data_IF_067897334343
#
_entry.id   IF_067897334343
#
_cell.length_a   1.000
_cell.length_b   1.000
_cell.length_c   1.000
_cell.angle_alpha   90.00
_cell.angle_beta   90.00
_cell.angle_gamma   90.00
#
_symmetry.space_group_name_H-M   'P 1'
#
loop_
_entity.id
_entity.type
_entity.pdbx_description
1 polymer ?
#
# COMPACT_ATOMS: atom_id res chain seq x y z
N UNK A 1 -10.07 24.14 34.91
CA UNK A 1 -11.30 23.20 34.56
C UNK A 1 -10.29 23.31 33.29
N UNK A 2 -9.39 21.77 32.87
CA UNK A 2 -9.26 22.21 31.15
C UNK A 2 -10.28 21.96 29.85
N UNK A 3 -10.73 22.80 28.90
CA UNK A 3 -10.98 22.96 27.82
C UNK A 3 -11.31 21.72 27.71
N UNK A 4 -11.54 20.47 27.34
CA UNK A 4 -11.73 19.29 26.35
C UNK A 4 -12.26 20.33 24.60
N UNK A 5 -10.91 19.98 24.61
CA UNK A 5 -10.92 20.36 22.77
C UNK A 5 -12.04 18.94 21.96
N UNK A 6 -12.66 19.46 20.95
CA UNK A 6 -13.59 18.74 20.32
C UNK A 6 -12.78 17.58 19.60
N UNK A 7 -12.36 16.37 20.13
CA UNK A 7 -11.60 15.26 19.71
C UNK A 7 -12.81 14.69 18.57
N UNK A 8 -12.57 14.46 17.51
CA UNK A 8 -13.23 13.51 16.87
C UNK A 8 -13.65 12.11 18.02
N UNK A 9 -14.63 11.46 17.85
CA UNK A 9 -15.01 10.91 19.11
C UNK A 9 -14.38 9.66 18.35
N UNK A 10 -13.43 8.80 19.82
CA UNK A 10 -12.77 8.03 19.71
C UNK A 10 -13.38 7.15 18.88
N UNK A 11 -14.42 6.68 18.40
CA UNK A 11 -14.95 5.70 17.58
C UNK A 11 -14.78 5.90 16.27
N UNK A 12 -14.77 7.29 15.68
CA UNK A 12 -14.81 7.51 14.25
C UNK A 12 -13.05 7.70 14.37
N UNK A 13 -12.63 8.21 15.17
CA UNK A 13 -11.01 8.06 14.65
C UNK A 13 -10.66 6.31 14.39
N UNK A 14 -11.35 5.53 15.76
CA UNK A 14 -10.74 3.93 15.21
C UNK A 14 -11.56 3.69 14.24
N UNK A 15 -12.69 4.00 13.49
CA UNK A 15 -13.05 3.42 12.43
C UNK A 15 -12.46 3.66 10.92
N UNK A 16 -11.91 5.49 10.84
CA UNK A 16 -11.48 5.53 9.83
C UNK A 16 -9.73 4.96 10.01
N UNK A 17 -9.17 5.15 10.72
CA UNK A 17 -8.01 3.98 10.69
C UNK A 17 -8.13 2.48 10.36
N UNK A 18 -8.74 1.83 10.66
CA UNK A 18 -9.46 0.44 10.03
C UNK A 18 -9.93 0.54 9.08
N UNK A 19 -10.80 1.24 8.71
CA UNK A 19 -10.86 1.61 7.06
C UNK A 19 -10.02 1.57 6.22
N UNK A 20 -9.26 2.45 6.50
CA UNK A 20 -7.76 2.96 5.88
C UNK A 20 -7.05 2.11 5.67
N UNK A 21 -6.70 1.02 7.08
CA UNK A 21 -5.55 0.00 6.71
C UNK A 21 -6.27 -1.22 5.57
N UNK A 22 -7.91 -1.45 5.34
CA UNK A 22 -8.30 -2.39 4.70
C UNK A 22 -8.05 -1.79 3.36
N UNK A 23 -8.12 -0.39 2.69
CA UNK A 23 -7.75 -0.14 1.87
C UNK A 23 -6.63 -0.18 1.23
N UNK A 24 -5.47 -0.22 2.16
CA UNK A 24 -4.01 -0.63 1.94
C UNK A 24 -3.87 -1.59 1.73
N UNK A 25 -4.35 -2.99 2.56
CA UNK A 25 -4.64 -4.20 1.96
C UNK A 25 -4.95 -4.48 0.74
N UNK A 26 -6.00 -3.95 0.17
CA UNK A 26 -6.74 -4.33 -0.82
C UNK A 26 -5.50 -3.62 -1.99
N UNK A 27 -4.99 -2.09 -1.71
CA UNK A 27 -4.36 -2.02 -3.00
C UNK A 27 -3.25 -2.80 -3.42
N UNK A 28 -2.50 -3.04 -1.90
CA UNK A 28 -1.03 -4.04 -1.74
C UNK A 28 -1.18 -5.08 -2.93
N UNK A 29 -1.98 -5.69 -2.47
CA UNK A 29 -2.34 -7.37 -3.34
C UNK A 29 -2.79 -7.04 -4.75
N UNK A 30 -3.79 -5.88 -4.88
CA UNK A 30 -4.10 -5.61 -5.85
C UNK A 30 -3.11 -5.40 -7.13
N UNK A 31 -2.47 -4.77 -6.70
CA UNK A 31 -1.00 -4.38 -7.40
C UNK A 31 0.37 -5.40 -7.53
N UNK A 32 0.30 -6.08 -6.51
CA UNK A 32 0.91 -7.16 -6.65
C UNK A 32 0.26 -8.63 -7.76
N UNK A 33 -0.96 -8.73 -7.62
CA UNK A 33 -1.19 -9.39 -9.32
C UNK A 33 -1.42 -8.41 -10.59
N UNK A 34 -1.42 -7.30 -10.58
CA UNK A 34 -1.51 -6.09 -11.46
C UNK A 34 0.31 -6.32 -12.07
N UNK A 35 0.66 -6.12 -11.42
CA UNK A 35 2.46 -6.82 -11.65
C UNK A 35 2.61 -8.23 -12.53
N UNK A 36 2.33 -9.28 -12.03
CA UNK A 36 2.02 -10.10 -13.15
C UNK A 36 1.29 -10.40 -14.44
N UNK A 37 0.63 -9.56 -14.63
CA UNK A 37 0.08 -9.37 -15.88
C UNK A 37 1.36 -7.81 -16.62
N UNK A 38 1.42 -7.11 -15.96
CA UNK A 38 2.66 -5.79 -16.51
C UNK A 38 3.52 -6.61 -17.41
N UNK A 39 4.13 -7.58 -16.15
CA UNK A 39 5.61 -8.11 -16.93
C UNK A 39 4.95 -9.53 -17.71
N UNK A 40 3.75 -9.67 -18.07
CA UNK A 40 4.05 -10.91 -18.55
C UNK A 40 4.00 -10.92 -20.32
N UNK A 41 3.81 -9.59 -20.57
CA UNK A 41 3.84 -9.25 -22.14
C UNK A 41 5.51 -9.31 -22.94
N UNK A 42 6.41 -9.10 -21.42
CA UNK A 42 8.00 -9.11 -21.47
C UNK A 42 8.66 -10.38 -21.14
N UNK A 43 8.15 -10.73 -20.02
CA UNK A 43 9.02 -12.03 -19.60
C UNK A 43 8.41 -13.25 -19.00
N UNK A 44 7.50 -13.01 -19.70
CA UNK A 44 6.05 -13.99 -19.40
C UNK A 44 5.63 -14.45 -18.10
N UNK A 45 5.08 -15.47 -17.83
CA UNK A 45 4.01 -15.91 -17.00
C UNK A 45 4.74 -17.55 -16.31
N UNK A 46 6.46 -17.23 -16.28
CA UNK A 46 7.05 -18.30 -15.77
C UNK A 46 6.86 -18.09 -13.78
N UNK A 47 7.49 -19.47 -13.36
CA UNK A 47 7.79 -19.14 -11.79
C UNK A 47 8.79 -18.38 -11.63
N UNK A 48 9.53 -17.35 -12.07
CA UNK A 48 10.86 -16.65 -12.12
C UNK A 48 10.35 -15.58 -11.96
N UNK A 49 9.30 -15.18 -12.64
CA UNK A 49 8.73 -13.80 -12.86
C UNK A 49 7.68 -13.96 -11.87
N UNK A 50 7.01 -14.59 -11.25
CA UNK A 50 6.09 -14.59 -10.03
C UNK A 50 6.64 -14.65 -8.84
N UNK A 51 8.22 -15.22 -9.05
CA UNK A 51 9.07 -15.43 -7.18
C UNK A 51 9.98 -14.09 -7.25
N UNK A 52 9.92 -13.28 -8.61
CA UNK A 52 10.57 -12.16 -8.35
C UNK A 52 9.57 -10.61 -8.06
N UNK A 53 8.22 -10.80 -8.58
CA UNK A 53 7.44 -9.54 -8.07
C UNK A 53 6.87 -10.25 -6.55
N UNK A 54 6.85 -11.59 -6.13
CA UNK A 54 6.65 -12.24 -4.55
C UNK A 54 7.74 -11.35 -4.03
N UNK A 55 8.90 -11.98 -3.95
CA UNK A 55 10.31 -11.44 -3.31
C UNK A 55 10.42 -9.86 -3.10
N UNK A 56 10.27 -9.21 -4.01
CA UNK A 56 10.27 -7.66 -4.14
C UNK A 56 9.07 -7.38 -2.75
N UNK A 57 8.07 -7.68 -3.53
CA UNK A 57 6.80 -7.42 -2.55
C UNK A 57 7.11 -7.74 -1.07
N UNK A 58 7.77 -8.70 -0.50
CA UNK A 58 8.26 -9.02 0.72
C UNK A 58 9.11 -8.50 1.43
N UNK A 59 9.89 -7.90 0.35
CA UNK A 59 11.05 -7.16 0.77
C UNK A 59 11.13 -5.49 1.07
N UNK A 60 9.90 -5.09 0.05
CA UNK A 60 9.46 -3.50 0.21
C UNK A 60 8.80 -3.70 1.45
N UNK A 61 7.51 -4.74 1.79
CA UNK A 61 6.52 -4.55 2.95
C UNK A 61 7.41 -4.53 4.02
N UNK A 62 8.42 -5.70 3.99
CA UNK A 62 9.56 -5.84 5.51
C UNK A 62 9.72 -4.78 5.79
N UNK A 63 10.83 -3.63 4.77
CA UNK A 63 11.70 -2.44 5.00
C UNK A 63 10.27 -1.28 5.71
N UNK A 64 9.30 -1.24 4.64
CA UNK A 64 7.93 -0.44 5.39
C UNK A 64 7.38 -0.67 6.61
N UNK A 65 7.57 -1.83 6.95
CA UNK A 65 7.53 -2.39 8.25
C UNK A 65 8.72 -1.68 9.58
N UNK A 66 9.44 -1.88 9.14
CA UNK A 66 10.59 -1.59 9.97
C UNK A 66 10.72 0.38 9.56
N UNK A 67 11.00 1.05 9.10
CA UNK A 67 10.85 2.30 8.82
C UNK A 67 8.95 3.01 9.35
N UNK A 68 8.13 2.35 9.17
CA UNK A 68 6.44 2.88 9.37
C UNK A 68 6.68 2.63 11.01
N UNK A 69 7.39 1.94 11.70
CA UNK A 69 7.70 1.14 12.99
C UNK A 69 8.34 2.28 13.87
N UNK A 70 9.62 2.44 13.17
CA UNK A 70 10.64 3.79 13.65
C UNK A 70 9.82 4.97 13.45
N UNK A 71 9.52 5.30 12.32
CA UNK A 71 8.59 7.16 12.51
C UNK A 71 7.82 7.00 13.17
N UNK A 72 6.19 6.16 13.80
CA UNK A 72 5.29 5.59 15.11
C UNK A 72 6.14 6.05 16.34
N UNK A 73 7.25 5.73 16.30
CA UNK A 73 7.74 6.47 17.93
C UNK A 73 7.38 7.55 18.27
N UNK A 74 7.76 8.27 17.05
CA UNK A 74 7.40 10.04 17.37
C UNK A 74 6.39 10.28 17.11
N UNK A 75 5.69 10.95 18.33
CA UNK A 75 4.33 11.50 18.32
C UNK A 75 3.46 11.35 16.34
N UNK A 76 2.81 10.06 17.04
CA UNK A 76 1.85 9.95 15.94
C UNK A 76 0.52 10.86 15.63
N UNK A 77 0.46 10.99 14.15
CA UNK A 77 -0.21 12.15 13.64
C UNK A 77 -1.25 11.21 12.52
N UNK A 78 -2.38 11.86 12.03
CA UNK A 78 -3.54 11.52 11.55
C UNK A 78 -2.94 12.17 9.88
N UNK A 79 -2.19 13.33 10.13
CA UNK A 79 -1.89 14.24 9.43
C UNK A 79 -0.92 13.12 8.34
N UNK A 80 0.44 12.82 9.51
CA UNK A 80 1.42 11.92 9.08
C UNK A 80 1.07 10.91 8.42
N UNK A 81 0.20 10.15 8.82
CA UNK A 81 -0.65 8.76 8.35
C UNK A 81 -0.93 9.18 6.81
N UNK A 82 -1.86 10.05 6.96
CA UNK A 82 -2.09 10.44 5.57
C UNK A 82 -0.98 10.87 4.61
N UNK A 83 0.06 11.21 4.55
CA UNK A 83 1.33 11.51 3.61
C UNK A 83 1.74 10.41 3.36
N UNK A 84 1.45 9.21 4.32
CA UNK A 84 2.28 7.48 3.45
C UNK A 84 0.97 7.45 2.67
N UNK A 85 -0.43 7.90 2.12
CA UNK A 85 -0.70 7.90 1.07
C UNK A 85 -0.93 8.12 -0.25
N UNK A 86 -0.67 9.64 0.16
CA UNK A 86 -0.07 10.42 -0.97
C UNK A 86 0.93 10.32 -1.21
N UNK A 87 1.99 9.77 -0.60
CA UNK A 87 3.43 9.47 -1.13
C UNK A 87 3.31 8.10 -1.91
N UNK A 88 2.63 6.95 -1.54
CA UNK A 88 2.30 6.12 -2.20
C UNK A 88 1.67 6.15 -3.58
N UNK A 89 0.58 7.12 -3.72
CA UNK A 89 0.04 7.53 -4.92
C UNK A 89 1.18 8.12 -6.06
N UNK A 90 1.59 9.22 -4.88
CA UNK A 90 2.95 9.89 -5.90
C UNK A 90 3.94 8.61 -6.74
N UNK A 91 3.90 8.28 -5.52
CA UNK A 91 4.78 6.63 -6.26
C UNK A 91 4.66 6.26 -7.53
N UNK A 92 3.26 5.66 -7.41
CA UNK A 92 2.79 4.42 -7.95
C UNK A 92 2.91 5.48 -9.93
N UNK A 93 3.08 6.69 -9.76
CA UNK A 93 2.74 7.65 -11.47
C UNK A 93 4.15 6.83 -12.16
N UNK A 94 5.22 6.84 -11.94
CA UNK A 94 6.03 6.19 -12.35
C UNK A 94 5.34 4.57 -13.17
N UNK A 95 4.84 4.04 -12.97
CA UNK A 95 4.32 2.78 -13.29
C UNK A 95 3.13 2.95 -13.75
N UNK A 96 2.35 3.87 -14.01
CA UNK A 96 1.48 4.18 -14.87
C UNK A 96 1.48 5.01 -15.91
N UNK A 97 2.35 5.93 -16.46
CA UNK A 97 2.99 6.59 -16.85
C UNK A 97 4.43 5.91 -17.96
N UNK A 98 5.49 5.29 -17.32
CA UNK A 98 6.11 5.15 -18.08
C UNK A 98 6.50 2.88 -17.61
N UNK A 99 5.80 2.37 -17.19
CA UNK A 99 6.10 1.16 -17.52
C UNK A 99 6.61 0.38 -18.72
N UNK A 100 5.81 0.83 -19.33
CA UNK A 100 6.22 0.35 -21.08
C UNK A 100 7.62 0.71 -21.37
N UNK A 101 8.03 1.64 -21.61
CA UNK A 101 9.54 2.20 -21.62
C UNK A 101 10.52 2.21 -21.17
N UNK A 102 10.36 1.80 -19.38
CA UNK A 102 11.16 1.29 -18.69
C UNK A 102 11.01 -0.58 -18.95
N UNK A 103 10.44 -0.92 -19.40
CA UNK A 103 9.97 -2.49 -19.76
C UNK A 103 10.59 -3.22 -20.67
N UNK A 104 10.52 -1.86 -21.86
CA UNK A 104 11.17 -2.29 -23.02
C UNK A 104 12.90 -2.13 -23.16
N UNK A 105 13.20 -0.32 -22.11
CA UNK A 105 14.64 -0.50 -22.14
C UNK A 105 15.48 -1.85 -21.18
N UNK A 106 14.16 -2.38 -20.20
CA UNK A 106 15.75 -3.33 -19.37
C UNK A 106 15.43 -4.43 -20.41
N UNK A 107 14.64 -5.04 -21.03
CA UNK A 107 14.03 -5.91 -21.84
C UNK A 107 15.00 -6.56 -22.94
N UNK A 108 15.30 -5.03 -23.33
CA UNK A 108 16.48 -5.35 -24.47
C UNK A 108 18.19 -5.21 -23.97
N UNK A 109 18.36 -5.09 -22.63
CA UNK A 109 19.67 -4.49 -21.69
C UNK A 109 20.08 -6.26 -21.06
N UNK A 110 18.84 -6.98 -20.65
CA UNK A 110 18.95 -8.09 -19.76
C UNK A 110 17.65 -9.04 -20.42
N UNK A 111 18.85 -9.90 -21.09
CA UNK A 111 18.41 -11.38 -22.07
C UNK A 111 17.60 -12.42 -21.28
N UNK A 112 18.22 -12.67 -20.07
CA UNK A 112 17.70 -13.24 -19.18
C UNK A 112 16.40 -13.18 -18.32
N UNK A 113 15.49 -14.06 -18.47
CA UNK A 113 14.11 -12.98 -18.01
C UNK A 113 13.71 -12.91 -16.19
N UNK A 114 14.86 -13.99 -15.98
CA UNK A 114 15.29 -13.91 -14.39
C UNK A 114 15.43 -13.06 -13.68
N UNK A 115 16.50 -12.60 -13.80
CA UNK A 115 17.07 -11.49 -13.52
C UNK A 115 16.34 -9.82 -14.11
N UNK A 116 15.66 -9.91 -15.40
CA UNK A 116 15.36 -8.86 -15.93
C UNK A 116 13.62 -8.25 -14.95
N UNK A 117 12.79 -9.93 -14.78
CA UNK A 117 11.67 -9.41 -13.89
C UNK A 117 12.10 -9.16 -12.82
N UNK A 118 13.20 -9.58 -11.89
CA UNK A 118 13.52 -8.99 -11.15
C UNK A 118 13.99 -7.53 -10.66
N UNK A 119 15.10 -7.13 -11.65
CA UNK A 119 14.87 -5.59 -11.85
C UNK A 119 14.00 -4.82 -11.97
N UNK A 120 13.37 -5.06 -12.65
CA UNK A 120 11.96 -4.48 -13.42
C UNK A 120 11.45 -4.00 -12.26
N UNK A 121 10.63 -5.59 -11.33
CA UNK A 121 9.70 -5.26 -10.23
C UNK A 121 10.55 -4.93 -9.08
N UNK A 122 11.55 -4.53 -9.07
CA UNK A 122 12.62 -4.07 -7.81
C UNK A 122 12.20 -2.29 -8.13
N UNK A 123 12.66 -1.71 -9.63
CA UNK A 123 12.39 -0.38 -10.14
C UNK A 123 11.04 -0.16 -9.92
N UNK A 124 9.96 -0.86 -10.34
CA UNK A 124 8.44 -0.21 -10.41
C UNK A 124 8.05 -0.21 -9.22
N UNK A 125 7.99 -1.43 -8.41
CA UNK A 125 7.36 -1.73 -6.99
C UNK A 125 7.42 -1.32 -5.63
N UNK A 126 9.07 -1.23 -5.60
CA UNK A 126 9.83 -1.70 -4.35
C UNK A 126 9.49 0.03 -3.87
N UNK A 127 9.55 1.22 -4.36
CA UNK A 127 8.95 1.90 -3.49
C UNK A 127 7.61 2.45 -2.96
N UNK A 128 6.74 2.29 -3.99
CA UNK A 128 5.51 2.46 -3.79
C UNK A 128 5.05 1.72 -2.72
N UNK A 129 5.15 0.06 -2.71
CA UNK A 129 5.02 -0.76 -1.45
C UNK A 129 5.50 -0.62 0.04
N UNK A 130 7.00 -0.33 -0.53
CA UNK A 130 7.66 0.31 0.96
C UNK A 130 7.40 1.16 1.81
N UNK A 131 6.50 2.28 0.96
CA UNK A 131 5.33 3.24 1.53
C UNK A 131 4.03 2.56 2.19
N UNK A 132 3.59 1.61 1.42
CA UNK A 132 1.89 1.21 1.76
C UNK A 132 2.57 -0.06 2.98
N UNK A 133 3.67 -0.45 3.05
CA UNK A 133 4.52 -0.93 4.25
C UNK A 133 4.55 -0.35 5.47
N UNK A 134 4.79 1.11 5.53
CA UNK A 134 4.53 1.83 6.49
C UNK A 134 3.38 2.28 7.13
N UNK A 135 2.34 1.83 6.40
CA UNK A 135 0.76 1.93 7.11
C UNK A 135 0.36 0.65 8.46
N UNK A 136 0.92 0.16 8.39
CA UNK A 136 0.09 -0.76 9.38
C UNK A 136 0.55 -1.02 10.97
N UNK A 137 2.27 -1.26 10.51
CA UNK A 137 2.70 -0.68 12.28
C UNK A 137 2.32 0.97 12.77
N UNK A 138 2.08 1.32 11.75
CA UNK A 138 1.84 3.24 11.95
C UNK A 138 0.43 2.83 12.67
N UNK A 139 -0.25 2.20 11.87
CA UNK A 139 -1.96 2.07 12.37
C UNK A 139 -2.08 1.79 13.83
N UNK A 140 -1.09 0.51 14.17
CA UNK A 140 -1.18 -0.13 15.71
C UNK A 140 -0.87 1.31 16.52
N UNK A 141 0.15 1.81 15.83
CA UNK A 141 0.27 2.89 17.30
C UNK A 141 -0.48 3.94 17.45
N UNK A 142 -1.31 4.57 16.05
CA UNK A 142 -2.75 5.38 15.65
C UNK A 142 -3.86 4.44 17.36
N UNK A 143 -3.84 3.43 17.15
CA UNK A 143 -4.85 2.85 17.61
C UNK A 143 -4.87 2.50 19.21
N UNK A 144 -3.54 2.27 19.53
CA UNK A 144 -3.09 1.62 20.73
C UNK A 144 -2.91 2.95 22.12
N UNK A 145 -3.99 2.99 22.54
CA UNK A 145 -3.86 3.69 23.79
C UNK A 145 -3.58 2.93 25.15
N UNK A 146 -4.11 1.72 25.27
CA UNK A 146 -3.42 1.20 26.29
C UNK A 146 -2.72 -0.21 25.94
N UNK A 147 -1.20 0.28 26.74
CA UNK A 147 0.14 -1.25 26.67
C UNK A 147 -1.13 -3.05 26.90
N UNK A 148 -2.28 -2.91 27.88
CA UNK A 148 -2.80 -4.06 28.29
C UNK A 148 -3.19 -4.52 26.85
N UNK A 149 -3.87 -3.79 25.98
CA UNK A 149 -4.93 -3.79 24.29
C UNK A 149 -4.19 -3.96 23.78
N UNK A 150 -2.97 -3.57 23.47
CA UNK A 150 -2.15 -3.58 22.28
C UNK A 150 -2.26 -5.01 21.64
N UNK A 151 -2.27 -6.34 21.81
CA UNK A 151 -2.67 -7.35 21.50
C UNK A 151 -3.52 -7.58 20.28
N UNK A 152 -4.90 -7.36 21.06
CA UNK A 152 -6.35 -7.20 20.93
C UNK A 152 -6.08 -6.57 19.42
N UNK A 153 -6.01 -5.16 19.32
CA UNK A 153 -5.99 -3.93 18.83
C UNK A 153 -4.91 -3.79 17.92
N UNK A 154 -3.72 -4.80 17.99
CA UNK A 154 -2.83 -5.28 16.72
C UNK A 154 -3.50 -6.66 15.87
N UNK A 155 -4.38 -7.29 16.44
CA UNK A 155 -5.23 -8.60 15.64
C UNK A 155 -6.08 -8.35 15.03
N UNK A 156 -7.16 -7.22 15.52
CA UNK A 156 -7.88 -6.55 14.86
C UNK A 156 -7.60 -5.68 13.98
N UNK A 157 -6.22 -5.31 13.95
CA UNK A 157 -6.19 -4.43 12.60
C UNK A 157 -5.40 -4.72 11.40
N UNK A 158 -4.61 -6.46 11.85
CA UNK A 158 -4.34 -7.29 10.88
C UNK A 158 -5.45 -8.07 10.27
N UNK A 159 -6.00 -8.48 10.76
CA UNK A 159 -7.38 -8.96 10.38
C UNK A 159 -8.72 -7.98 9.52
N UNK A 160 -8.28 -6.80 9.24
CA UNK A 160 -9.04 -6.18 8.76
C UNK A 160 -8.15 -5.21 7.58
N UNK A 161 -6.34 -5.47 7.68
CA UNK A 161 -5.71 -5.19 6.55
C UNK A 161 -5.80 -6.56 6.13
N UNK A 162 -5.88 -7.85 6.39
CA UNK A 162 -6.06 -9.00 5.62
C UNK A 162 -6.72 -9.43 4.88
N UNK A 163 -7.96 -8.80 5.41
CA UNK A 163 -9.20 -9.08 4.48
C UNK A 163 -9.42 -8.04 3.48
N UNK A 164 -8.94 -6.94 3.67
CA UNK A 164 -8.43 -6.25 2.84
C UNK A 164 -7.62 -6.49 1.49
N UNK A 165 -6.93 -7.42 1.66
CA UNK A 165 -5.42 -8.04 1.18
C UNK A 165 -6.64 -9.10 0.12
N UNK A 166 -7.11 -9.87 0.80
CA UNK A 166 -7.89 -11.18 0.38
C UNK A 166 -9.17 -10.57 -1.16
N UNK A 167 -9.82 -10.07 -0.32
CA UNK A 167 -10.43 -8.85 -1.17
C UNK A 167 -10.48 -8.38 -2.26
N UNK A 168 -9.02 -7.61 -2.31
CA UNK A 168 -8.54 -6.56 -3.25
C UNK A 168 -7.82 -8.33 -4.34
N UNK A 169 -7.64 -8.81 -3.67
CA UNK A 169 -6.96 -10.35 -4.16
C UNK A 169 -8.21 -10.76 -5.78
N UNK A 170 -9.37 -10.74 -4.24
CA UNK A 170 -10.51 -11.79 -5.36
C UNK A 170 -10.89 -10.74 -6.46
N UNK A 171 -11.30 -9.58 -6.02
CA UNK A 171 -12.02 -8.43 -6.78
C UNK A 171 -10.64 -8.31 -7.89
N UNK A 172 -8.97 -7.92 -8.25
CA UNK A 172 -8.19 -7.76 -9.04
C UNK A 172 -8.57 -9.32 -9.76
N UNK A 173 -8.87 -10.23 -9.76
CA UNK A 173 -8.39 -11.39 -10.49
C UNK A 173 -9.49 -11.99 -11.19
N UNK A 174 -10.50 -11.54 -10.36
CA UNK A 174 -12.29 -12.12 -10.86
C UNK A 174 -12.82 -11.06 -11.70
N UNK A 175 -12.54 -10.19 -11.48
CA UNK A 175 -13.52 -8.45 -11.44
C UNK A 175 -12.71 -7.58 -12.46
N UNK A 176 -11.15 -6.96 -11.61
CA UNK A 176 -11.36 -5.97 -11.89
C UNK A 176 -10.57 -5.89 -13.81
N UNK A 177 -9.71 -7.14 -13.61
CA UNK A 177 -9.17 -7.14 -15.02
C UNK A 177 -10.00 -7.66 -16.32
N UNK A 178 -11.42 -8.57 -15.54
CA UNK A 178 -11.67 -8.36 -16.77
C UNK A 178 -12.40 -7.18 -18.00
N UNK A 179 -12.81 -6.37 -16.87
CA UNK A 179 -13.87 -5.65 -17.06
C UNK A 179 -12.82 -3.83 -17.84
N UNK A 180 -11.68 -3.87 -16.93
CA UNK A 180 -10.37 -2.58 -17.11
C UNK A 180 -9.33 -2.71 -17.45
N UNK A 181 -8.70 -2.06 -18.37
CA UNK A 181 -7.56 -1.92 -18.48
C UNK A 181 -6.78 -1.79 -17.34
N UNK A 182 -5.24 -2.57 -17.14
CA UNK A 182 -4.31 -2.47 -16.25
C UNK A 182 -3.90 -0.96 -16.09
N UNK A 183 -3.95 -0.42 -16.56
CA UNK A 183 -3.51 1.47 -16.48
C UNK A 183 -4.39 1.88 -15.75
N UNK A 184 -6.22 1.75 -16.02
CA UNK A 184 -6.98 2.23 -15.58
C UNK A 184 -7.34 1.35 -13.73
N UNK A 185 -7.08 0.34 -13.71
CA UNK A 185 -6.97 0.25 -12.38
C UNK A 185 -5.81 0.85 -11.46
N UNK A 186 -4.80 1.13 -12.30
CA UNK A 186 -3.62 1.73 -11.53
C UNK A 186 -3.95 2.95 -11.05
N UNK A 187 -4.79 3.63 -12.17
CA UNK A 187 -5.02 5.69 -11.53
C UNK A 187 -6.15 4.98 -10.89
N UNK A 188 -7.02 4.66 -10.87
CA UNK A 188 -8.12 4.29 -9.97
C UNK A 188 -7.60 4.14 -8.28
N UNK A 189 -6.54 3.36 -8.61
CA UNK A 189 -6.06 2.88 -7.01
C UNK A 189 -5.46 3.86 -6.68
N UNK A 190 -4.62 5.01 -7.48
CA UNK A 190 -3.84 6.34 -7.09
C UNK A 190 -5.25 7.11 -6.71
N UNK A 191 -5.85 7.35 -7.06
CA UNK A 191 -7.35 8.51 -6.85
C UNK A 191 -7.69 7.77 -5.63
N UNK A 192 -8.10 6.25 -5.36
CA UNK A 192 -8.23 6.13 -3.93
C UNK A 192 -7.06 6.23 -2.93
N UNK A 193 -5.76 6.23 -3.09
CA UNK A 193 -4.69 6.70 -2.26
C UNK A 193 -5.00 7.75 -1.64
N UNK A 194 -4.81 9.45 -2.54
CA UNK A 194 -5.30 10.39 -2.22
C UNK A 194 -6.40 10.69 -1.75
N UNK A 195 -7.84 10.32 -1.96
CA UNK A 195 -8.83 10.38 -1.51
C UNK A 195 -8.46 9.73 0.09
N UNK A 196 -7.86 8.57 0.42
CA UNK A 196 -7.56 8.43 1.70
C UNK A 196 -6.95 9.14 2.14
N UNK A 197 -5.80 9.39 1.52
CA UNK A 197 -4.87 10.51 2.31
C UNK A 197 -5.29 11.79 2.98
N UNK A 198 -6.20 12.20 1.81
CA UNK A 198 -7.49 13.49 2.25
C UNK A 198 -7.84 13.22 3.32
N UNK A 199 -8.33 12.01 3.34
CA UNK A 199 -9.61 12.10 4.67
C UNK A 199 -8.88 11.89 5.67
N UNK A 200 -7.49 11.58 6.26
CA UNK A 200 -6.93 11.20 7.06
C UNK A 200 -6.21 12.23 7.34
N UNK A 201 -6.00 13.22 6.76
CA UNK A 201 -5.16 14.77 6.54
C UNK A 201 -6.52 15.43 7.08
N UNK A 202 -7.56 15.73 6.63
CA UNK A 202 -8.54 16.22 6.92
C UNK A 202 -9.03 16.16 8.64
N UNK A 203 -9.41 14.91 8.85
CA UNK A 203 -9.54 14.60 10.23
C UNK A 203 -8.28 14.56 11.13
N UNK A 204 -7.09 14.97 10.64
CA UNK A 204 -6.03 15.80 11.29
C UNK A 204 -5.99 16.73 11.88
N UNK A 205 -6.80 17.80 10.72
CA UNK A 205 -6.46 19.33 11.24
C UNK A 205 -7.86 19.63 11.78
N UNK A 206 -8.78 18.79 12.06
CA UNK A 206 -9.65 18.87 12.59
C UNK A 206 -9.99 18.95 14.03
N UNK A 207 -8.34 18.62 14.73
CA UNK A 207 -8.23 18.24 16.27
C UNK A 207 -7.37 19.69 16.72
N UNK A 208 -7.18 20.90 15.45
CA UNK A 208 -6.20 22.04 15.94
C UNK A 208 -7.81 22.84 16.09
#
# INVERSE_FOLDING_TARGET
MPTQNPTLHPLLHNQLVLSLAFVSGFIIMSIELLGGRILAPYFGSSIYVWGSIITVFMLSLSIGYLVGGRLSLHTPTLTRYGSFYAGAAVLLLPLVLWSNQIMEALFLRIEDPRYGSLVVSMLLFFLPTAVLGMIAPYSVRLLVAERERSGHVAGTLYFISTLGSAIGTLATSFYLVLWFEVNQILVSMGVVLLLSGGAAFLAGRSKL
#
